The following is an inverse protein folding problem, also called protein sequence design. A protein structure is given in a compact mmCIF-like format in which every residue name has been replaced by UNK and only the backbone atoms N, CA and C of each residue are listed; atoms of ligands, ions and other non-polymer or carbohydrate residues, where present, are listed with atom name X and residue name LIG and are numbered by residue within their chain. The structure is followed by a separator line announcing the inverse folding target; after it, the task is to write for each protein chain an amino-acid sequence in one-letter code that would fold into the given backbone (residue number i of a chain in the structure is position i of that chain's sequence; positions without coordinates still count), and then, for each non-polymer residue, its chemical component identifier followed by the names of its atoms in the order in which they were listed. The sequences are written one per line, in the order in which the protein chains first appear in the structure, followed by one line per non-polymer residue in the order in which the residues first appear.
data_IF_419431509124
#
_entry.id   IF_419431509124
#
_cell.length_a   1.000
_cell.length_b   1.000
_cell.length_c   1.000
_cell.angle_alpha   90.00
_cell.angle_beta   90.00
_cell.angle_gamma   90.00
#
_symmetry.space_group_name_H-M   'P 1'
#
loop_
_entity.id
_entity.type
_entity.pdbx_description
1 polymer ?
#
# COMPACT_ATOMS: atom_id res chain seq x y z
N UNK A 1 8.01 -1.82 1.21
CA UNK A 1 6.55 -2.29 2.49
C UNK A 1 6.22 -0.66 2.53
N UNK A 2 7.25 0.39 2.37
CA UNK A 2 6.43 1.27 2.70
C UNK A 2 5.05 1.57 1.96
N UNK A 3 4.61 1.60 0.76
CA UNK A 3 3.59 1.60 -0.21
C UNK A 3 2.59 0.58 -0.01
N UNK A 4 2.53 -0.72 0.90
CA UNK A 4 1.69 -1.10 1.78
C UNK A 4 0.90 -0.54 2.70
N UNK A 5 2.18 0.18 3.65
CA UNK A 5 1.63 0.76 4.53
C UNK A 5 1.08 2.18 4.58
N UNK A 6 1.64 3.37 3.44
CA UNK A 6 0.57 4.02 2.60
C UNK A 6 -0.76 3.65 2.44
N UNK A 7 -1.26 2.66 1.02
CA UNK A 7 -2.64 2.12 0.88
C UNK A 7 -3.11 1.65 2.03
N UNK A 8 -2.64 0.79 3.03
CA UNK A 8 -3.42 0.96 4.08
C UNK A 8 -3.93 2.14 5.04
N UNK A 9 -3.15 3.33 4.44
CA UNK A 9 -3.09 4.34 5.76
C UNK A 9 -4.38 5.14 5.10
N UNK A 10 -4.89 5.11 3.81
CA UNK A 10 -6.00 5.56 2.80
C UNK A 10 -7.00 6.00 3.31
N UNK A 11 -7.43 7.48 3.39
CA UNK A 11 -8.65 8.21 3.90
C UNK A 11 -9.98 7.20 3.25
N UNK A 12 -9.89 6.30 4.04
CA UNK A 12 -11.48 5.32 3.53
C UNK A 12 -12.05 4.18 4.92
N UNK A 13 -13.04 4.10 4.64
CA UNK A 13 -13.86 3.55 5.50
C UNK A 13 -12.98 1.75 5.93
N UNK A 14 -12.73 1.26 7.22
CA UNK A 14 -11.56 0.50 6.86
C UNK A 14 -12.32 -1.07 6.72
N UNK A 15 -13.64 -1.45 7.41
CA UNK A 15 -14.39 -2.14 6.82
C UNK A 15 -14.24 -2.78 5.13
N UNK A 16 -13.87 -1.65 4.08
CA UNK A 16 -14.47 -1.49 2.72
C UNK A 16 -13.18 -1.19 2.23
N UNK A 17 -11.98 -1.43 2.85
CA UNK A 17 -10.63 -1.29 2.34
C UNK A 17 -9.37 -2.75 2.45
N UNK A 18 -9.36 -3.34 1.67
CA UNK A 18 -8.64 -4.45 1.59
C UNK A 18 -7.70 -4.33 0.69
N UNK A 19 -6.47 -4.85 1.06
CA UNK A 19 -4.97 -4.66 0.45
C UNK A 19 -4.53 -6.14 0.30
N UNK A 20 -3.82 -6.12 -0.73
CA UNK A 20 -3.68 -7.10 -1.52
C UNK A 20 -2.39 -7.13 -2.20
N UNK A 21 -1.55 -8.17 -1.62
CA UNK A 21 0.11 -7.99 -2.34
C UNK A 21 0.16 -9.05 -2.73
N UNK A 22 0.65 -9.10 -3.90
CA UNK A 22 1.40 -10.14 -4.93
C UNK A 22 2.94 -10.47 -5.02
N UNK A 23 3.38 -11.79 -4.58
CA UNK A 23 4.24 -11.94 -4.70
C UNK A 23 4.94 -12.85 -5.22
N UNK A 24 5.60 -12.64 -6.82
CA UNK A 24 5.96 -13.37 -7.74
C UNK A 24 7.17 -14.45 -7.09
N UNK A 25 8.10 -13.91 -6.59
CA UNK A 25 9.15 -14.95 -6.02
C UNK A 25 8.50 -15.90 -4.73
N UNK A 26 7.48 -16.09 -4.68
CA UNK A 26 7.26 -16.59 -3.00
C UNK A 26 8.20 -16.95 -1.95
N UNK A 27 8.95 -15.19 -2.27
CA UNK A 27 9.92 -15.18 -0.96
C UNK A 27 9.44 -15.05 0.62
N UNK A 28 9.94 -15.99 1.28
CA UNK A 28 9.80 -16.03 2.56
C UNK A 28 9.88 -14.62 3.24
N UNK A 29 11.42 -13.90 2.68
CA UNK A 29 11.58 -12.65 3.26
C UNK A 29 10.37 -11.61 2.74
N UNK A 30 9.62 -11.31 1.90
CA UNK A 30 8.73 -10.91 1.35
C UNK A 30 7.53 -11.18 2.09
N UNK A 31 7.31 -12.23 2.29
CA UNK A 31 6.37 -12.38 3.30
C UNK A 31 6.79 -12.22 4.87
N UNK A 32 7.47 -12.16 5.56
CA UNK A 32 7.82 -11.60 6.61
C UNK A 32 7.92 -10.31 6.48
N UNK A 33 8.72 -9.18 5.71
CA UNK A 33 8.01 -8.20 5.68
C UNK A 33 7.12 -7.44 5.47
N UNK A 34 5.90 -8.28 5.03
CA UNK A 34 4.42 -8.02 4.93
C UNK A 34 3.97 -8.27 6.05
N UNK A 35 4.68 -9.23 6.83
CA UNK A 35 3.93 -9.57 8.66
C UNK A 35 4.21 -8.21 9.27
N UNK A 36 5.71 -8.19 9.08
CA UNK A 36 6.18 -6.74 10.10
C UNK A 36 5.60 -5.53 9.72
N UNK A 37 4.98 -5.67 8.35
CA UNK A 37 4.44 -4.06 7.60
C UNK A 37 3.05 -3.96 8.43
N UNK A 38 2.27 -5.31 8.48
CA UNK A 38 1.23 -5.44 9.06
C UNK A 38 0.99 -4.72 10.54
N UNK A 39 1.90 -5.45 11.52
CA UNK A 39 2.26 -4.69 13.09
C UNK A 39 2.59 -3.38 13.00
N UNK A 40 3.89 -2.79 12.40
CA UNK A 40 3.80 -1.49 12.09
C UNK A 40 2.64 -0.81 12.06
N UNK A 41 1.93 -1.21 10.87
CA UNK A 41 0.21 -0.05 10.65
C UNK A 41 -0.22 -0.13 11.53
N UNK A 42 -0.72 -1.15 12.20
CA UNK A 42 -1.24 -0.70 13.72
C UNK A 42 -1.25 -0.05 14.52
N UNK A 43 0.05 0.42 14.01
CA UNK A 43 0.39 2.06 15.10
C UNK A 43 0.44 3.08 13.97
N UNK A 44 0.79 3.09 13.23
CA UNK A 44 0.65 3.95 12.06
C UNK A 44 -0.90 4.52 11.64
N UNK A 45 -1.52 3.57 11.11
CA UNK A 45 -3.00 3.38 10.50
C UNK A 45 -3.59 4.05 11.62
N UNK A 46 -3.64 3.99 13.23
CA UNK A 46 -4.39 5.13 14.19
C UNK A 46 -3.39 6.12 14.00
N UNK A 47 -2.48 6.49 14.23
CA UNK A 47 -1.92 7.74 14.37
C UNK A 47 -2.37 8.53 12.94
N UNK A 48 -2.13 8.12 11.96
CA UNK A 48 -2.63 8.87 10.32
C UNK A 48 -3.85 9.79 10.59
N UNK A 49 -4.89 8.76 11.30
CA UNK A 49 -6.05 8.91 11.04
C UNK A 49 -6.65 10.18 12.65
N UNK A 50 -5.93 9.68 13.59
CA UNK A 50 -6.34 10.89 14.66
C UNK A 50 -5.65 12.19 14.66
N UNK A 51 -4.74 12.19 13.74
CA UNK A 51 -4.08 13.76 13.21
C UNK A 51 -4.05 14.59 12.15
N UNK A 52 -4.96 13.33 11.34
CA UNK A 52 -5.06 14.10 10.12
C UNK A 52 -4.22 13.97 8.85
N UNK A 53 -3.39 13.40 8.89
CA UNK A 53 -1.82 13.43 8.67
C UNK A 53 -2.20 13.45 7.05
N UNK A 54 -1.90 14.33 5.80
CA UNK A 54 -1.99 14.13 4.50
C UNK A 54 -0.42 12.66 3.72
N UNK A 55 0.40 12.94 4.78
CA UNK A 55 1.69 12.09 4.40
C UNK A 55 1.17 10.37 4.78
N UNK A 56 1.05 9.90 3.79
CA UNK A 56 0.40 8.36 4.19
C UNK A 56 2.24 7.05 4.14
N UNK A 57 2.64 7.28 3.11
CA UNK A 57 4.45 7.16 3.57
C UNK A 57 4.72 7.54 4.75
N UNK A 58 5.53 6.34 5.54
CA UNK A 58 6.04 6.55 6.50
C UNK A 58 7.57 7.40 6.14
N UNK A 59 8.31 6.59 5.13
CA UNK A 59 9.52 7.02 5.28
C UNK A 59 9.47 8.67 4.45
N UNK A 60 8.39 9.12 3.72
CA UNK A 60 8.54 10.45 3.19
C UNK A 60 8.02 11.49 4.60
N UNK A 61 7.45 10.93 5.27
CA UNK A 61 6.83 11.82 6.64
C UNK A 61 8.10 11.67 7.71
N UNK A 62 8.96 10.53 7.79
CA UNK A 62 9.95 10.58 8.87
C UNK A 62 11.19 11.21 8.21
N UNK A 63 10.90 11.31 6.70
CA UNK A 63 12.31 12.27 6.03
C UNK A 63 12.24 13.82 6.22
N UNK A 64 10.87 14.05 5.79
CA UNK A 64 10.61 15.37 5.85
C UNK A 64 10.73 16.38 6.76
N UNK A 65 11.32 17.11 6.75
CA UNK A 65 11.99 18.46 7.75
C UNK A 65 10.68 19.26 8.57
N UNK A 66 9.36 19.03 8.06
CA UNK A 66 8.12 20.08 7.80
C UNK A 66 7.70 19.98 9.68
N UNK A 67 8.33 21.23 10.10
CA UNK A 67 7.16 21.41 11.49
C UNK A 67 5.89 20.88 12.02
N UNK A 68 5.60 19.97 11.66
CA UNK A 68 3.87 19.79 12.36
C UNK A 68 4.05 20.67 13.24
N UNK A 69 2.85 21.65 13.17
CA UNK A 69 1.71 22.25 14.69
C UNK A 69 1.45 21.29 15.34
N UNK A 70 1.52 20.45 16.04
CA UNK A 70 1.11 19.72 17.12
C UNK A 70 1.01 20.50 18.99
N UNK A 71 0.19 19.69 19.32
CA UNK A 71 0.21 19.87 20.87
C UNK A 71 1.38 18.91 21.24
N UNK A 72 1.18 18.73 22.76
CA UNK A 72 2.17 17.75 23.74
C UNK A 72 1.79 16.32 23.86
N UNK A 73 0.72 15.80 23.13
CA UNK A 73 0.55 14.25 22.73
C UNK A 73 1.14 13.75 21.69
N UNK A 74 0.86 15.01 20.54
CA UNK A 74 0.88 14.75 19.49
C UNK A 74 2.44 14.38 19.31
N UNK A 75 3.62 15.13 19.98
CA UNK A 75 4.77 15.19 19.83
C UNK A 75 5.35 13.84 20.98
N UNK A 76 4.75 13.60 21.84
CA UNK A 76 4.96 12.36 22.46
C UNK A 76 4.22 11.00 21.55
N UNK A 77 3.05 11.05 21.10
CA UNK A 77 2.72 9.85 19.92
C UNK A 77 3.72 9.53 18.80
N UNK A 78 4.18 11.20 18.20
CA UNK A 78 5.36 10.78 16.95
C UNK A 78 6.63 10.71 17.77
N UNK A 79 6.95 10.43 18.88
CA UNK A 79 8.06 10.18 18.89
C UNK A 79 8.02 8.41 19.48
N UNK A 80 7.05 8.23 19.63
CA UNK A 80 6.70 6.36 20.23
C UNK A 80 6.92 6.05 18.67
N UNK A 81 6.21 6.78 17.85
CA UNK A 81 5.92 5.79 16.69
C UNK A 81 7.31 6.13 15.69
N UNK A 82 7.91 6.94 15.47
CA UNK A 82 9.56 6.96 15.04
C UNK A 82 10.35 5.64 15.85
N UNK A 83 10.35 5.29 17.29
CA UNK A 83 11.10 4.37 17.49
C UNK A 83 10.66 3.21 16.75
N UNK A 84 9.46 2.97 16.88
CA UNK A 84 8.51 1.74 16.33
C UNK A 84 8.89 1.55 14.65
N UNK A 85 8.98 2.70 14.06
CA UNK A 85 9.03 2.81 12.97
C UNK A 85 10.66 2.30 12.54
N UNK A 86 11.53 2.90 13.53
CA UNK A 86 13.20 2.35 13.75
C UNK A 86 13.37 0.64 13.90
N UNK A 87 12.50 0.31 14.54
CA UNK A 87 12.14 -1.33 14.77
C UNK A 87 11.99 -2.23 13.79
N UNK A 88 11.17 -1.55 13.08
CA UNK A 88 10.34 -1.63 11.95
C UNK A 88 11.45 -1.77 10.93
N UNK A 89 12.17 -0.99 10.58
CA UNK A 89 13.41 -0.94 9.68
C UNK A 89 14.45 -1.76 10.21
N UNK A 90 14.64 -1.92 11.54
CA UNK A 90 15.83 -3.23 11.53
C UNK A 90 15.10 -4.14 11.13
N UNK A 91 13.77 -5.02 11.73
CA UNK A 91 13.24 -5.93 11.73
C UNK A 91 13.21 -6.44 10.28
N UNK A 92 13.15 -4.97 8.91
CA UNK A 92 13.24 -5.48 7.61
C UNK A 92 15.07 -6.17 7.50
N UNK A 93 15.59 -5.11 7.85
CA UNK A 93 17.10 -5.74 7.52
C UNK A 93 17.60 -6.84 8.13
N UNK A 94 17.10 -7.56 8.94
CA UNK A 94 18.07 -8.72 9.95
C UNK A 94 16.89 -9.93 9.00
N UNK A 95 15.76 -9.64 8.75
CA UNK A 95 15.14 -10.98 7.59
C UNK A 95 15.66 -10.76 6.99
N UNK A 96 16.00 -9.78 6.08
CA UNK A 96 16.95 -9.49 4.68
C UNK A 96 18.45 -10.60 4.62
N UNK A 97 18.94 -10.36 6.23
CA UNK A 97 20.08 -10.94 5.95
C UNK A 97 20.07 -12.35 6.45
N UNK A 98 19.28 -12.78 7.39
CA UNK A 98 19.11 -14.74 7.99
C UNK A 98 18.67 -15.45 7.07
N UNK A 99 17.59 -15.08 5.57
CA UNK A 99 17.28 -15.95 4.68
C UNK A 99 17.99 -16.10 3.47
N UNK A 100 18.67 -16.81 3.03
CA UNK A 100 18.71 -17.52 1.39
C UNK A 100 18.50 -16.54 0.37
N UNK A 101 18.53 -15.79 -0.35
CA UNK A 101 17.73 -14.69 -1.32
C UNK A 101 17.59 -15.58 -2.53
N UNK A 102 17.33 -16.97 -2.48
CA UNK A 102 17.36 -17.75 -3.27
C UNK A 102 15.76 -17.86 -3.35
N UNK A 103 15.57 -16.86 -5.04
CA UNK A 103 13.78 -17.09 -5.05
C UNK A 103 13.63 -18.69 -6.42
N UNK A 104 12.92 -19.30 -5.40
CA UNK A 104 12.60 -20.99 -6.13
C UNK A 104 11.64 -20.13 -7.40
N UNK A 105 11.92 -20.79 -8.73
CA UNK A 105 10.94 -20.62 -10.04
C UNK A 105 10.07 -22.01 -9.91
N UNK A 106 10.01 -22.99 -8.16
CA UNK A 106 8.68 -23.75 -8.46
C UNK A 106 8.37 -23.68 -6.98
N UNK A 107 7.37 -23.03 -6.83
CA UNK A 107 6.87 -23.06 -5.62
C UNK A 107 5.26 -23.23 -5.93
N UNK A 108 5.03 -23.85 -4.48
CA UNK A 108 3.37 -23.87 -3.80
C UNK A 108 2.94 -22.26 -3.87
N UNK A 109 1.49 -22.32 -3.98
CA UNK A 109 0.89 -21.10 -3.87
C UNK A 109 0.70 -21.09 -2.45
N UNK A 110 0.41 -19.78 -2.43
CA UNK A 110 0.54 -19.02 -0.50
C UNK A 110 -0.06 -18.24 0.09
N UNK A 111 -1.18 -18.43 0.25
CA UNK A 111 -2.18 -17.23 0.54
C UNK A 111 -2.47 -16.72 2.21
N UNK A 112 -1.72 -15.76 2.62
CA UNK A 112 -2.08 -15.40 4.25
C UNK A 112 -2.69 -14.08 4.44
N UNK A 113 -3.87 -14.00 5.11
CA UNK A 113 -4.51 -13.05 5.49
C UNK A 113 -4.10 -12.77 6.76
N UNK A 114 -3.57 -11.54 7.23
CA UNK A 114 -3.32 -10.85 8.34
C UNK A 114 -4.53 -10.43 9.25
N UNK A 115 -3.91 -11.10 10.51
CA UNK A 115 -4.84 -11.14 11.23
C UNK A 115 -4.16 -10.53 13.10
N UNK A 116 -5.11 -10.81 13.74
CA UNK A 116 -4.68 -10.19 15.29
C UNK A 116 -4.71 -11.74 15.75
N UNK A 117 -3.90 -12.97 15.95
CA UNK A 117 -3.86 -14.09 16.38
C UNK A 117 -4.08 -13.89 18.53
N UNK A 118 -4.12 -12.52 18.62
CA UNK A 118 -3.47 -12.64 20.17
C UNK A 118 -4.43 -11.38 20.64
N UNK A 119 -5.07 -10.45 20.44
CA UNK A 119 -5.80 -9.42 20.96
C UNK A 119 -6.97 -9.35 20.82
N UNK A 120 -8.41 -10.14 21.55
CA UNK A 120 -10.05 -9.81 21.80
C UNK A 120 -9.98 -8.78 22.29
N UNK A 121 -9.16 -8.31 22.94
CA UNK A 121 -9.18 -6.91 24.50
C UNK A 121 -8.47 -5.66 23.94
N UNK A 122 -8.67 -4.82 22.71
CA UNK A 122 -8.44 -3.37 23.20
C UNK A 122 -9.20 -2.65 21.73
N UNK A 123 -9.95 -1.73 22.24
CA UNK A 123 -10.90 -0.96 20.74
C UNK A 123 -9.76 -1.03 20.27
N UNK A 124 -9.79 -1.69 18.88
CA UNK A 124 -8.88 -1.96 17.57
C UNK A 124 -9.61 -0.97 17.09
N UNK A 125 -9.18 0.36 16.36
CA UNK A 125 -9.78 1.15 15.58
C UNK A 125 -9.73 0.15 14.13
N UNK A 126 -11.02 -0.14 13.57
CA UNK A 126 -10.80 -1.06 12.35
C UNK A 126 -9.54 -0.93 11.58
N UNK A 127 -9.03 -2.11 11.69
CA UNK A 127 -7.84 -2.07 10.35
C UNK A 127 -8.61 -2.43 8.83
N UNK A 128 -7.70 -2.10 7.62
CA UNK A 128 -8.21 -2.37 6.97
C UNK A 128 -7.74 -3.82 6.56
N UNK A 129 -7.98 -4.88 5.13
CA UNK A 129 -7.95 -6.33 5.56
C UNK A 129 -6.46 -5.99 4.75
N UNK A 130 -5.23 -7.03 5.11
CA UNK A 130 -4.20 -6.87 4.15
C UNK A 130 -4.03 -8.37 4.01
N UNK A 131 -3.94 -8.97 2.93
CA UNK A 131 -3.60 -10.34 2.16
C UNK A 131 -2.33 -10.19 1.36
N UNK A 132 -1.66 -11.21 1.98
CA UNK A 132 -0.33 -11.98 1.14
C UNK A 132 -0.73 -12.88 -0.09
N UNK A 133 -0.78 -12.80 -1.23
CA UNK A 133 -0.57 -13.40 -2.39
C UNK A 133 0.96 -14.43 -3.10
N UNK A 134 1.08 -15.27 -2.88
CA UNK A 134 1.63 -16.04 -3.48
C UNK A 134 1.58 -17.21 -4.96
N UNK A 135 1.51 -17.24 -5.85
CA UNK A 135 0.72 -17.75 -6.57
C UNK A 135 1.55 -19.01 -6.70
N UNK A 136 1.34 -19.85 -7.03
CA UNK A 136 2.17 -21.25 -7.90
C UNK A 136 2.85 -21.01 -8.97
N UNK A 137 3.85 -21.57 -9.04
CA UNK A 137 4.83 -21.21 -9.97
C UNK A 137 5.62 -22.55 -10.59
N UNK A 138 5.49 -22.91 -11.28
CA UNK A 138 6.29 -24.18 -12.26
C UNK A 138 7.22 -23.94 -13.69
N UNK A 139 7.96 -24.55 -13.47
CA UNK A 139 9.42 -24.31 -13.99
C UNK A 139 8.44 -24.15 -15.74
N UNK A 140 7.67 -25.49 -16.28
CA UNK A 140 7.13 -25.60 -17.46
C UNK A 140 6.18 -24.62 -17.54
N UNK A 141 5.66 -23.83 -16.81
CA UNK A 141 4.42 -23.01 -16.79
C UNK A 141 4.40 -22.04 -17.55
N UNK A 142 4.21 -21.29 -18.21
CA UNK A 142 3.86 -19.68 -18.58
C UNK A 142 3.46 -18.52 -17.78
N UNK A 143 3.53 -18.18 -17.02
CA UNK A 143 2.83 -17.69 -15.81
C UNK A 143 2.57 -15.68 -16.16
N UNK A 144 3.01 -15.20 -17.41
CA UNK A 144 2.19 -13.81 -17.82
C UNK A 144 2.81 -12.67 -16.94
N UNK A 145 4.07 -12.69 -16.30
CA UNK A 145 4.37 -11.77 -15.02
C UNK A 145 3.59 -11.05 -14.48
N UNK A 146 3.29 -9.49 -14.53
CA UNK A 146 2.24 -8.94 -13.92
C UNK A 146 0.69 -8.77 -14.24
N UNK A 147 0.89 -9.11 -15.85
CA UNK A 147 -0.59 -9.43 -15.83
C UNK A 147 -1.57 -10.41 -15.35
N UNK A 148 -0.37 -11.68 -15.47
CA UNK A 148 -0.57 -12.90 -14.60
C UNK A 148 -1.03 -13.04 -13.24
N UNK A 149 0.14 -11.99 -12.82
CA UNK A 149 -0.02 -12.26 -10.92
C UNK A 149 -1.36 -10.95 -10.47
N UNK A 150 -1.45 -10.08 -11.42
CA UNK A 150 -2.87 -9.11 -11.31
C UNK A 150 -4.48 -9.55 -11.51
N UNK A 151 -4.16 -10.33 -12.58
CA UNK A 151 -5.36 -11.58 -12.74
C UNK A 151 -5.70 -12.83 -11.51
N UNK A 152 -4.37 -13.09 -10.79
CA UNK A 152 -4.36 -14.23 -9.56
C UNK A 152 -5.23 -12.79 -8.46
N UNK A 153 -4.77 -11.77 -8.54
CA UNK A 153 -5.33 -11.19 -7.47
C UNK A 153 -6.68 -10.82 -7.15
N UNK A 154 -6.87 -10.62 -8.57
CA UNK A 154 -8.59 -10.30 -8.79
C UNK A 154 -9.26 -11.56 -8.30
N UNK A 155 -8.81 -12.91 -8.81
CA UNK A 155 -9.68 -13.94 -8.34
C UNK A 155 -9.48 -14.58 -7.03
N UNK A 156 -8.41 -14.57 -6.34
CA UNK A 156 -8.33 -14.15 -4.70
C UNK A 156 -9.24 -13.18 -4.51
N UNK A 157 -9.16 -11.84 -4.43
CA UNK A 157 -10.38 -10.78 -3.65
C UNK A 157 -11.58 -11.42 -4.37
N UNK A 158 -11.91 -11.66 -5.14
CA UNK A 158 -13.90 -12.49 -5.31
C UNK A 158 -13.88 -12.74 -4.51
N UNK A 159 -13.31 -14.23 -3.74
CA UNK A 159 -13.57 -15.30 -3.12
C UNK A 159 -13.46 -14.59 -1.61
N UNK A 160 -12.80 -13.38 -1.31
CA UNK A 160 -12.09 -13.13 -0.18
C UNK A 160 -12.97 -12.01 0.46
N UNK A 161 -13.04 -11.17 -0.33
CA UNK A 161 -13.59 -9.39 0.21
C UNK A 161 -14.80 -8.80 -1.20
N UNK A 162 -14.70 -9.55 -2.39
CA UNK A 162 -15.51 -9.54 -3.32
C UNK A 162 -16.09 -8.06 -3.73
N UNK A 163 -14.41 -7.20 -3.55
CA UNK A 163 -15.15 -5.88 -3.64
C UNK A 163 -15.34 -5.67 -5.32
N UNK A 164 -16.07 -4.39 -5.53
CA UNK A 164 -16.51 -4.51 -6.65
C UNK A 164 -16.02 -3.14 -7.37
N UNK A 165 -14.73 -2.33 -7.11
CA UNK A 165 -13.90 -1.58 -7.50
C UNK A 165 -12.12 -2.35 -7.05
N UNK A 166 -11.12 -2.02 -7.67
CA UNK A 166 -9.96 -2.21 -7.54
C UNK A 166 -8.59 -1.31 -7.75
N UNK A 167 -8.29 -0.67 -6.93
CA UNK A 167 -7.09 -0.10 -7.31
C UNK A 167 -5.76 -0.98 -7.32
N UNK A 168 -5.16 -0.65 -8.44
CA UNK A 168 -3.67 -0.74 -8.41
C UNK A 168 -2.50 0.40 -8.19
N UNK A 169 -1.72 -0.94 -7.79
CA UNK A 169 -0.25 0.06 -7.30
C UNK A 169 0.77 -0.30 -7.42
N UNK A 170 2.18 -0.43 -8.29
CA UNK A 170 3.10 -0.28 -7.86
C UNK A 170 3.89 -0.48 -6.34
N UNK A 171 5.10 -1.43 -6.55
CA UNK A 171 5.82 -1.21 -5.46
C UNK A 171 6.28 -0.10 -4.65
N UNK A 172 6.83 1.05 -6.33
CA UNK A 172 7.81 2.01 -6.35
C UNK A 172 7.00 3.32 -5.95
N UNK A 173 5.61 3.03 -5.85
CA UNK A 173 4.31 4.24 -5.81
C UNK A 173 3.63 4.30 -4.38
N UNK A 174 3.27 5.51 -3.93
CA UNK A 174 2.44 5.40 -2.70
C UNK A 174 1.40 6.60 -3.09
N UNK A 175 0.49 6.25 -2.24
CA UNK A 175 -0.60 7.36 -2.14
C UNK A 175 -0.05 8.75 -1.72
N UNK A 176 0.02 9.59 -2.28
CA UNK A 176 0.64 11.31 -1.91
C UNK A 176 -1.02 11.55 -1.26
N UNK A 177 -2.36 11.92 -2.02
CA UNK A 177 -3.37 12.34 -1.29
C UNK A 177 -3.55 11.31 -0.64
N UNK A 178 -4.47 11.25 0.65
CA UNK A 178 -5.07 9.88 0.91
C UNK A 178 -6.08 10.33 0.91
N UNK A 179 -6.98 11.04 0.13
CA UNK A 179 -8.61 10.97 -0.49
C UNK A 179 -8.95 10.32 -1.64
N UNK A 180 -7.27 10.40 -2.36
CA UNK A 180 -7.39 10.11 -3.69
C UNK A 180 -8.72 8.65 -4.13
N UNK A 181 -9.09 7.90 -3.01
CA UNK A 181 -9.55 6.80 -3.71
C UNK A 181 -11.25 7.01 -2.96
N UNK A 182 -11.32 7.97 -2.20
CA UNK A 182 -12.64 9.08 -2.33
C UNK A 182 -13.08 9.75 -3.44
N UNK A 183 -12.13 10.61 -3.70
CA UNK A 183 -12.23 11.43 -5.03
C UNK A 183 -12.23 10.81 -6.24
N UNK A 184 -11.71 9.31 -6.32
CA UNK A 184 -11.97 8.14 -7.61
C UNK A 184 -13.58 7.94 -6.99
N UNK A 185 -14.18 7.79 -6.50
CA UNK A 185 -15.57 7.05 -6.32
C UNK A 185 -16.91 8.37 -5.99
N UNK A 186 -16.31 9.92 -6.44
CA UNK A 186 -16.85 10.34 -6.62
C UNK A 186 -17.48 10.25 -8.61
N UNK A 187 -16.25 9.94 -8.97
CA UNK A 187 -16.95 9.59 -10.38
C UNK A 187 -17.66 8.71 -10.61
N UNK A 188 -17.48 7.09 -9.65
CA UNK A 188 -18.06 6.23 -10.12
C UNK A 188 -19.51 6.12 -9.38
N UNK A 189 -19.96 7.16 -8.27
CA UNK A 189 -20.88 7.03 -7.52
C UNK A 189 -22.32 8.09 -8.19
N UNK A 190 -21.81 8.58 -9.25
CA UNK A 190 -22.53 9.79 -10.48
C UNK A 190 -23.22 8.93 -11.04
N UNK A 191 -24.90 8.97 -11.13
CA UNK A 191 -25.54 8.55 -11.67
C UNK A 191 -25.26 8.67 -13.33
N UNK A 192 -25.06 10.03 -13.56
CA UNK A 192 -24.52 10.36 -15.11
C UNK A 192 -23.76 9.84 -15.67
N UNK A 193 -22.82 9.99 -14.86
CA UNK A 193 -21.12 9.94 -15.32
C UNK A 193 -20.71 7.88 -15.16
N UNK A 194 -21.10 7.46 -14.18
CA UNK A 194 -20.88 5.92 -13.57
C UNK A 194 -21.67 4.80 -14.74
N UNK A 195 -21.96 4.67 -15.43
CA UNK A 195 -22.35 4.01 -16.56
C UNK A 195 -21.36 3.95 -17.49
N UNK A 196 -20.70 5.10 -18.11
CA UNK A 196 -19.37 5.41 -19.14
C UNK A 196 -18.05 5.28 -18.67
N UNK A 197 -17.96 5.04 -17.31
CA UNK A 197 -16.57 4.79 -17.05
C UNK A 197 -15.93 3.84 -16.77
N UNK A 198 -15.36 2.93 -17.26
CA UNK A 198 -14.52 1.53 -16.70
C UNK A 198 -13.49 2.10 -15.79
N UNK A 199 -12.34 3.11 -15.85
CA UNK A 199 -11.45 3.26 -14.64
C UNK A 199 -11.29 4.92 -14.94
N UNK A 200 -10.45 5.08 -13.17
CA UNK A 200 -10.20 6.63 -13.62
C UNK A 200 -8.71 6.17 -13.06
N UNK A 201 -7.74 7.33 -14.00
CA UNK A 201 -6.60 7.14 -14.30
C UNK A 201 -6.02 8.48 -13.21
N UNK A 202 -5.30 8.19 -11.72
CA UNK A 202 -4.47 9.26 -11.54
C UNK A 202 -2.80 10.04 -12.12
N UNK A 203 -2.62 11.17 -12.24
CA UNK A 203 -1.14 11.34 -12.88
C UNK A 203 -0.08 10.89 -11.62
N UNK A 204 0.82 10.11 -12.35
CA UNK A 204 1.78 9.71 -11.59
C UNK A 204 2.65 10.77 -11.63
N UNK A 205 3.36 11.08 -10.24
CA UNK A 205 4.40 12.14 -10.00
C UNK A 205 5.84 11.51 -9.14
N UNK A 206 6.82 11.47 -10.27
CA UNK A 206 8.10 11.03 -9.23
C UNK A 206 8.68 11.92 -8.26
N UNK A 207 9.41 11.52 -7.40
CA UNK A 207 10.27 12.01 -7.01
C UNK A 207 11.27 12.15 -7.37
N UNK A 208 12.39 13.63 -6.78
CA UNK A 208 13.91 13.58 -6.86
C UNK A 208 14.37 13.84 -8.02
N UNK A 209 13.40 14.54 -8.57
CA UNK A 209 13.57 15.45 -10.11
C UNK A 209 14.50 16.26 -9.96
N UNK A 210 15.96 15.91 -11.06
CA UNK A 210 16.74 17.43 -10.87
C UNK A 210 15.45 18.73 -11.55
N UNK A 211 16.31 19.62 -11.04
CA UNK A 211 15.90 21.20 -11.99
C UNK A 211 15.88 21.19 -13.09
N UNK A 212 17.31 20.14 -13.94
CA UNK A 212 17.79 20.33 -15.16
C UNK A 212 17.26 18.79 -15.72
N UNK A 213 15.94 18.66 -16.06
CA UNK A 213 15.12 17.06 -15.84
C UNK A 213 15.39 17.04 -17.69
N UNK A 214 16.89 16.46 -17.50
CA UNK A 214 16.99 16.09 -19.24
C UNK A 214 16.54 14.75 -19.95
N UNK A 215 16.04 14.16 -19.00
CA UNK A 215 15.05 12.86 -19.44
C UNK A 215 13.79 13.31 -19.30
N UNK A 216 13.05 14.66 -18.87
CA UNK A 216 11.69 14.66 -18.60
C UNK A 216 10.77 13.91 -18.29
N UNK A 217 11.27 13.37 -16.92
CA UNK A 217 10.36 12.39 -16.17
C UNK A 217 9.59 13.76 -15.32
N UNK A 218 8.89 14.94 -15.78
CA UNK A 218 8.59 15.99 -15.38
C UNK A 218 7.36 15.57 -16.38
N UNK A 219 6.52 14.54 -16.04
CA UNK A 219 5.67 14.60 -16.99
C UNK A 219 4.30 15.56 -17.03
N UNK A 220 5.26 17.02 -16.60
CA UNK A 220 3.87 18.09 -16.45
C UNK A 220 3.33 18.81 -17.55
N UNK A 221 3.81 18.24 -19.26
CA UNK A 221 2.95 18.87 -20.54
C UNK A 221 1.94 18.16 -21.17
N UNK A 222 2.04 15.94 -20.62
CA UNK A 222 1.49 15.93 -20.83
C UNK A 222 0.33 15.30 -19.94
N UNK A 223 0.17 15.54 -19.23
CA UNK A 223 -1.00 15.13 -17.89
C UNK A 223 -1.76 15.92 -17.38
N UNK A 224 -1.84 17.59 -18.39
CA UNK A 224 -3.42 18.22 -18.52
C UNK A 224 -4.40 17.64 -18.87
N UNK A 225 -5.47 17.87 -17.60
CA UNK A 225 -6.32 16.49 -18.15
C UNK A 225 -7.34 17.68 -18.97
N UNK A 226 -8.14 17.26 -19.95
CA UNK A 226 -9.39 17.65 -20.48
C UNK A 226 -10.04 17.78 -19.39
N UNK A 227 -10.41 19.13 -18.72
CA UNK A 227 -11.60 18.77 -18.11
C UNK A 227 -12.52 18.80 -18.82
N UNK A 228 -13.41 17.72 -18.60
CA UNK A 228 -14.85 17.65 -19.24
C UNK A 228 -15.79 18.30 -18.58
N UNK A 229 -15.78 19.91 -19.06
CA UNK A 229 -16.75 20.97 -18.35
C UNK A 229 -17.85 20.06 -18.91
#
# INVERSE_FOLDING_TARGET
MNTVISAMSLDYPPHKLAVYISDDGGSLITLNAVREAWRFSRFWVPFCRKYGLNLRCPETYFATQEKFIGNAEFDADRNILRERYREFQEALEKNSMNESKSVSRDHPPTIEVMTDDQNKDSGLREMPLLVYVAREKRSCHPHHFKGGALNVLIRVSAVISNAPYFLVLDCDMYCHDPSSARQAMCYYLDPKHSPHIAWVQFPQKFRNMSEHDIYGGRLNNFLALHSIN
#
